data_IF_256715416240
#
_entry.id   IF_256715416240
#
_cell.length_a   1.000
_cell.length_b   1.000
_cell.length_c   1.000
_cell.angle_alpha   90.00
_cell.angle_beta   90.00
_cell.angle_gamma   90.00
#
_symmetry.space_group_name_H-M   'P 1'
#
loop_
_entity.id
_entity.type
_entity.pdbx_description
1 polymer ?
#
# COMPACT_ATOMS: atom_id res chain seq x y z
N UNK A 1 17.73 26.65 -42.55
CA UNK A 1 19.13 26.75 -42.19
C UNK A 1 19.14 27.64 -40.77
N UNK A 2 19.00 26.53 -39.92
CA UNK A 2 19.63 26.20 -39.02
C UNK A 2 20.00 27.19 -37.07
N UNK A 3 19.40 27.02 -36.26
CA UNK A 3 19.51 26.12 -35.02
C UNK A 3 20.66 26.77 -34.55
N UNK A 4 20.15 26.95 -33.08
CA UNK A 4 21.35 26.69 -31.80
C UNK A 4 19.86 27.70 -30.58
N UNK A 5 19.47 26.21 -30.32
CA UNK A 5 20.36 25.59 -28.72
C UNK A 5 19.60 25.91 -27.37
N UNK A 6 19.22 25.15 -27.03
CA UNK A 6 18.61 24.79 -25.51
C UNK A 6 19.79 25.07 -24.39
N UNK A 7 19.38 25.55 -22.70
CA UNK A 7 18.78 24.53 -22.43
C UNK A 7 18.38 25.05 -20.93
N UNK A 8 16.89 25.07 -20.22
CA UNK A 8 16.55 24.48 -19.02
C UNK A 8 15.81 23.27 -18.85
N UNK A 9 16.40 22.35 -18.83
CA UNK A 9 15.33 21.02 -17.97
C UNK A 9 15.10 21.39 -17.17
N UNK A 10 14.16 21.72 -16.37
CA UNK A 10 12.94 21.68 -15.16
C UNK A 10 12.89 20.10 -14.90
N UNK A 11 13.64 19.57 -13.80
CA UNK A 11 14.28 18.29 -13.71
C UNK A 11 12.86 17.55 -13.00
N UNK A 12 12.24 16.35 -13.70
CA UNK A 12 11.16 15.53 -12.89
C UNK A 12 11.29 15.17 -11.67
N UNK A 13 10.95 16.09 -10.71
CA UNK A 13 10.93 15.48 -8.92
C UNK A 13 9.16 15.05 -9.48
N UNK A 14 9.38 13.94 -10.01
CA UNK A 14 8.27 12.90 -10.13
C UNK A 14 8.42 12.32 -8.78
N UNK A 15 8.19 12.42 -7.93
CA UNK A 15 8.16 11.47 -6.38
C UNK A 15 7.87 10.18 -6.93
N UNK A 16 8.22 8.99 -7.07
CA UNK A 16 8.43 7.89 -6.84
C UNK A 16 7.45 7.41 -6.23
N UNK A 17 6.21 7.88 -6.85
CA UNK A 17 5.29 6.96 -5.82
C UNK A 17 5.37 5.64 -6.70
N UNK A 18 6.39 4.86 -6.54
CA UNK A 18 6.02 3.67 -6.68
C UNK A 18 4.70 3.28 -6.91
N UNK A 19 4.01 2.63 -7.59
CA UNK A 19 2.61 2.21 -7.35
C UNK A 19 2.71 0.51 -6.42
N UNK A 20 2.17 1.46 -5.21
CA UNK A 20 1.59 0.22 -4.30
C UNK A 20 1.15 -0.44 -4.83
N UNK A 21 0.84 -2.20 -4.25
CA UNK A 21 0.00 -3.34 -5.04
C UNK A 21 -1.16 -2.41 -4.73
N UNK A 22 -2.09 -2.60 -5.65
CA UNK A 22 -3.40 -1.86 -6.01
C UNK A 22 -4.45 -2.75 -5.38
N UNK A 23 -3.72 -3.95 -4.82
CA UNK A 23 -4.85 -4.67 -3.53
C UNK A 23 -4.79 -4.35 -2.40
N UNK A 24 -3.94 -3.22 -2.34
CA UNK A 24 -3.54 -3.10 -0.71
C UNK A 24 -3.75 -1.25 -0.86
N UNK A 25 -4.84 -0.71 -1.09
CA UNK A 25 -4.84 0.36 -1.20
C UNK A 25 -6.26 0.78 -1.64
N UNK A 26 -7.10 2.11 -1.28
CA UNK A 26 -7.84 2.33 -1.00
C UNK A 26 -8.94 1.45 -0.99
N UNK A 27 -9.97 1.98 -1.92
CA UNK A 27 -11.08 0.59 -1.93
C UNK A 27 -11.20 -1.00 -1.99
N UNK A 28 -9.61 -1.03 -2.68
CA UNK A 28 -9.59 -2.21 -2.97
C UNK A 28 -9.17 -2.88 -1.77
N UNK A 29 -8.53 -2.73 -0.99
CA UNK A 29 -7.67 -3.14 0.43
C UNK A 29 -9.00 -4.22 0.90
N UNK A 30 -8.77 -5.36 1.10
CA UNK A 30 -9.93 -6.39 1.57
C UNK A 30 -10.77 -5.99 2.83
N UNK A 31 -12.18 -5.45 2.93
CA UNK A 31 -12.52 -5.45 4.29
C UNK A 31 -12.56 -3.93 4.27
N UNK A 32 -12.07 -3.08 2.93
CA UNK A 32 -12.41 -1.57 2.80
C UNK A 32 -13.62 -1.19 2.98
N UNK A 33 -14.46 -1.77 3.11
CA UNK A 33 -16.24 -1.22 3.55
C UNK A 33 -16.49 -1.19 5.33
N UNK A 34 -14.93 -1.60 5.49
CA UNK A 34 -15.47 -1.65 6.76
C UNK A 34 -14.56 -0.61 7.88
N UNK A 35 -14.07 0.20 6.85
CA UNK A 35 -12.94 0.96 7.02
C UNK A 35 -13.38 1.99 7.00
N UNK A 36 -13.04 3.22 7.76
CA UNK A 36 -12.98 4.88 7.39
C UNK A 36 -12.34 5.15 5.86
N UNK A 37 -12.13 6.43 5.38
CA UNK A 37 -11.23 6.89 4.21
C UNK A 37 -9.94 7.22 4.97
N UNK A 38 -10.03 7.62 6.45
CA UNK A 38 -8.71 8.02 7.03
C UNK A 38 -7.50 6.42 7.16
N UNK A 39 -8.68 5.85 7.93
CA UNK A 39 -8.25 4.33 8.44
C UNK A 39 -7.39 3.70 6.99
N UNK A 40 -8.02 3.52 5.82
CA UNK A 40 -7.62 3.33 4.73
C UNK A 40 -5.72 4.25 4.21
N UNK A 41 -5.88 5.40 4.25
CA UNK A 41 -5.02 5.68 4.28
C UNK A 41 -3.76 5.98 5.08
N UNK A 42 -4.31 5.56 6.64
CA UNK A 42 -3.35 5.56 7.50
C UNK A 42 -2.39 3.80 7.04
N UNK A 43 -3.43 2.95 6.66
CA UNK A 43 -3.18 1.56 6.31
C UNK A 43 -1.46 1.41 5.34
N UNK A 44 -1.99 2.16 4.35
CA UNK A 44 -0.93 2.17 2.96
C UNK A 44 0.43 2.84 3.62
N UNK A 45 0.28 4.26 4.61
CA UNK A 45 1.09 4.62 5.15
C UNK A 45 2.03 4.33 6.11
N UNK A 46 1.32 2.87 6.80
CA UNK A 46 1.76 2.45 7.55
C UNK A 46 2.45 1.55 7.34
N UNK A 47 2.09 0.79 6.20
CA UNK A 47 2.82 -0.34 5.53
C UNK A 47 4.15 0.62 4.74
N UNK A 48 4.10 1.54 3.98
CA UNK A 48 5.50 1.89 3.39
C UNK A 48 6.70 2.48 4.20
N UNK A 49 6.06 2.84 5.73
CA UNK A 49 6.73 3.37 6.70
C UNK A 49 7.89 2.14 7.18
N UNK A 50 7.34 1.07 6.92
CA UNK A 50 7.97 -0.27 7.70
C UNK A 50 9.84 -0.53 7.11
N UNK A 51 10.25 -1.42 7.96
CA UNK A 51 11.91 -1.69 7.40
C UNK A 51 12.13 -2.95 7.46
N UNK A 52 11.54 -3.73 7.81
CA UNK A 52 11.53 -5.08 7.67
C UNK A 52 10.62 -6.15 7.67
N UNK A 53 10.81 -7.03 7.35
CA UNK A 53 9.20 -8.07 6.62
C UNK A 53 8.97 -9.00 7.60
N UNK A 54 9.60 -8.34 9.08
CA UNK A 54 8.87 -9.45 10.29
C UNK A 54 7.99 -7.69 10.77
N UNK A 55 8.25 -6.91 10.51
CA UNK A 55 7.55 -5.90 11.12
C UNK A 55 6.38 -5.95 10.32
N UNK A 56 6.61 -5.95 8.80
CA UNK A 56 5.22 -5.93 8.14
C UNK A 56 4.55 -7.18 7.89
N UNK A 57 4.83 -8.24 8.14
CA UNK A 57 3.63 -9.28 8.48
C UNK A 57 3.34 -9.31 9.68
N UNK A 58 3.73 -9.04 10.73
CA UNK A 58 3.39 -8.89 12.33
C UNK A 58 1.93 -7.84 12.01
N UNK A 59 2.26 -6.31 11.51
CA UNK A 59 1.38 -5.47 10.85
C UNK A 59 0.49 -6.12 10.38
N UNK A 60 0.94 -6.50 9.38
CA UNK A 60 -0.40 -7.36 8.26
C UNK A 60 -1.35 -8.29 8.47
N UNK A 61 -0.90 -9.39 9.94
CA UNK A 61 -1.41 -10.48 10.36
C UNK A 61 -2.48 -9.77 11.84
N UNK A 62 -1.90 -8.56 12.09
CA UNK A 62 -2.69 -8.04 13.01
C UNK A 62 -3.78 -7.18 12.32
N UNK A 63 -3.49 -6.49 11.34
CA UNK A 63 -4.71 -5.73 10.43
C UNK A 63 -5.71 -7.33 10.01
N UNK A 64 -5.49 -7.92 9.24
CA UNK A 64 -6.43 -9.18 8.98
C UNK A 64 -7.25 -9.41 10.03
N UNK A 65 -6.25 -9.48 11.04
CA UNK A 65 -7.46 -9.97 12.41
C UNK A 65 -8.69 -9.13 13.01
N UNK A 66 -8.00 -7.77 12.89
CA UNK A 66 -8.81 -6.95 13.54
C UNK A 66 -10.21 -6.37 12.22
N UNK A 67 -9.90 -7.13 10.62
CA UNK A 67 -10.71 -6.82 9.88
C UNK A 67 -11.87 -8.04 9.94
N UNK A 68 -11.13 -9.20 10.02
CA UNK A 68 -11.92 -10.35 9.97
C UNK A 68 -13.05 -10.20 11.49
N UNK A 69 -12.26 -9.81 12.57
CA UNK A 69 -13.18 -9.54 13.78
C UNK A 69 -14.59 -8.46 13.63
N UNK A 70 -14.01 -7.22 12.80
CA UNK A 70 -14.90 -6.44 12.41
C UNK A 70 -16.18 -6.91 11.80
N UNK A 71 -15.31 -7.43 10.72
CA UNK A 71 -16.51 -8.35 9.84
C UNK A 71 -17.39 -9.59 10.60
N UNK A 72 -17.15 -9.95 10.93
CA UNK A 72 -18.10 -11.18 12.17
C UNK A 72 -19.08 -10.19 12.88
N UNK A 73 -18.60 -9.32 14.10
CA UNK A 73 -19.53 -8.19 13.97
C UNK A 73 -20.42 -7.62 13.59
N UNK A 74 -20.21 -7.36 12.12
CA UNK A 74 -21.25 -6.63 11.17
C UNK A 74 -21.77 -7.91 10.39
N UNK A 75 -21.65 -8.89 10.74
CA UNK A 75 -22.34 -10.09 9.63
C UNK A 75 -21.73 -9.95 7.82
N UNK A 76 -20.50 -9.49 7.66
CA UNK A 76 -19.76 -8.80 6.34
C UNK A 76 -19.20 -10.22 6.09
N UNK A 77 -19.52 -10.72 4.38
CA UNK A 77 -18.75 -12.08 4.41
C UNK A 77 -17.29 -11.31 3.55
N UNK A 78 -16.05 -11.74 3.73
CA UNK A 78 -14.67 -10.98 3.10
C UNK A 78 -14.35 -12.00 1.99
N UNK A 79 -13.88 -11.94 0.97
CA UNK A 79 -13.39 -12.65 0.07
C UNK A 79 -11.76 -13.05 0.95
N UNK A 80 -11.29 -14.13 0.91
CA UNK A 80 -9.92 -15.04 0.48
C UNK A 80 -8.93 -13.17 0.58
N UNK A 81 -7.72 -13.57 1.47
CA UNK A 81 -7.11 -12.37 1.55
C UNK A 81 -6.03 -12.86 0.08
N UNK A 82 -5.73 -11.61 -0.84
CA UNK A 82 -5.17 -11.23 -1.96
C UNK A 82 -3.77 -10.93 -1.72
N UNK A 83 -3.27 -11.87 -2.72
CA UNK A 83 -1.58 -10.81 -2.64
C UNK A 83 -0.82 -10.90 -1.03
N UNK A 84 0.33 -10.10 -0.73
CA UNK A 84 0.89 -10.12 -0.22
C UNK A 84 2.14 -8.79 0.04
N UNK A 85 1.52 -7.65 0.55
CA UNK A 85 2.22 -6.45 0.18
C UNK A 85 3.79 -6.69 0.93
N UNK A 86 3.59 -7.82 1.33
CA UNK A 86 5.22 -7.57 1.89
C UNK A 86 6.16 -8.07 1.62
N UNK A 87 5.86 -9.29 0.69
CA UNK A 87 6.53 -9.59 -0.20
C UNK A 87 6.79 -8.72 -1.64
N UNK A 88 6.34 -7.68 -1.63
CA UNK A 88 6.45 -6.94 -3.26
C UNK A 88 7.27 -5.84 -2.61
N UNK A 89 7.16 -5.36 -1.47
CA UNK A 89 7.89 -4.51 -1.10
C UNK A 89 9.40 -5.27 -0.54
N UNK A 90 9.35 -6.33 -0.67
CA UNK A 90 10.74 -7.07 0.06
C UNK A 90 11.14 -7.23 -1.65
N UNK A 91 10.85 -7.70 -2.36
CA UNK A 91 10.82 -7.82 -3.68
C UNK A 91 11.55 -6.25 -4.42
N UNK A 92 10.85 -5.13 -4.11
CA UNK A 92 11.48 -3.91 -4.35
C UNK A 92 12.48 -3.79 -3.68
N UNK A 93 12.92 -4.07 -2.81
CA UNK A 93 14.11 -3.55 -1.93
C UNK A 93 13.79 -2.88 -1.06
N UNK A 94 12.49 -2.38 -0.63
CA UNK A 94 12.17 -1.30 0.70
C UNK A 94 12.22 -1.78 1.76
N UNK A 95 11.91 -3.33 2.28
CA UNK A 95 11.71 -3.29 3.16
C UNK A 95 13.21 -4.92 2.91
N UNK A 96 13.69 -5.13 4.18
CA UNK A 96 14.63 -6.41 4.36
C UNK A 96 14.32 -7.58 5.27
#
# INVERSE_FOLDING_TARGET
>A
MNRLVLPALLVLLNGQAWAFPWYAQGDNVRGAQLMTQDERKDYVARLQSMKSVDECKGYMQAHILEIDKRAKEHNVPLPPVQGDPCEVMKTMGRIR
#
